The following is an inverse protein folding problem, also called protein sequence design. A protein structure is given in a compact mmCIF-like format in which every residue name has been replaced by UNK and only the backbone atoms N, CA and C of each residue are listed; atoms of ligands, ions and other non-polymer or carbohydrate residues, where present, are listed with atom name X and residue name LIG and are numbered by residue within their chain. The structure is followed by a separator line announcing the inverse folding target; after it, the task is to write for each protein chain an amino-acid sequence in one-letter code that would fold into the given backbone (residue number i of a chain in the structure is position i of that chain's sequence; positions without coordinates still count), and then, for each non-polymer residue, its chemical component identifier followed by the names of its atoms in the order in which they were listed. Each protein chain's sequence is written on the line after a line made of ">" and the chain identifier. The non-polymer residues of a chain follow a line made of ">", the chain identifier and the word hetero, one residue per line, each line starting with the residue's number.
data_IF_718479844270
#
_entry.id   IF_718479844270
#
_cell.length_a   1.000
_cell.length_b   1.000
_cell.length_c   1.000
_cell.angle_alpha   90.00
_cell.angle_beta   90.00
_cell.angle_gamma   90.00
#
_symmetry.space_group_name_H-M   'P 1'
#
loop_
_entity.id
_entity.type
_entity.pdbx_description
1 polymer ?
#
# COMPACT_ATOMS: atom_id res chain seq x y z
N UNK A 1 -10.83 9.89 -0.60
CA UNK A 1 -10.38 10.23 -1.94
C UNK A 1 -10.25 11.57 -2.06
N UNK A 2 -9.22 11.95 -1.91
CA UNK A 2 -9.49 13.02 -2.38
C UNK A 2 -8.56 13.32 -3.88
N UNK A 3 -10.02 13.44 -5.02
CA UNK A 3 -9.50 13.67 -6.71
C UNK A 3 -8.31 15.03 -6.54
N UNK A 4 -7.84 14.32 -7.86
CA UNK A 4 -6.41 15.31 -8.54
C UNK A 4 -7.00 16.79 -8.44
N UNK A 5 -6.73 17.98 -7.97
CA UNK A 5 -7.55 18.95 -8.00
C UNK A 5 -7.01 19.23 -9.46
N UNK A 6 -8.37 19.93 -10.20
CA UNK A 6 -8.31 20.25 -11.48
C UNK A 6 -7.62 21.72 -11.54
N UNK A 7 -7.02 22.41 -10.72
CA UNK A 7 -6.07 23.62 -10.78
C UNK A 7 -5.49 23.38 -9.04
N UNK A 8 -4.67 23.80 -9.26
CA UNK A 8 -4.00 24.59 -8.29
C UNK A 8 -2.62 25.57 -8.06
N UNK A 9 -2.61 25.96 -6.80
CA UNK A 9 -1.47 27.35 -6.98
C UNK A 9 -0.97 27.02 -5.63
N UNK A 10 -0.06 28.06 -4.85
CA UNK A 10 0.57 28.24 -3.73
C UNK A 10 0.58 29.75 -3.59
N UNK A 11 0.50 29.84 -2.62
CA UNK A 11 0.73 31.82 -2.22
C UNK A 11 1.88 31.97 -2.25
N UNK A 12 1.82 33.30 -2.44
CA UNK A 12 3.09 34.47 -2.25
C UNK A 12 3.44 34.53 -0.85
N UNK A 13 4.70 34.99 -0.20
CA UNK A 13 4.95 35.57 0.90
C UNK A 13 4.03 36.36 1.97
N UNK A 14 2.89 36.37 1.08
CA UNK A 14 2.05 38.07 1.97
C UNK A 14 0.85 37.19 1.97
N UNK A 15 0.70 35.76 1.45
CA UNK A 15 -0.66 35.00 1.54
C UNK A 15 -1.48 35.14 0.19
N UNK A 16 -0.92 35.96 -1.01
CA UNK A 16 -1.48 36.09 -2.33
C UNK A 16 -1.52 35.23 -3.05
N UNK A 17 -2.84 34.60 -3.89
CA UNK A 17 -2.41 33.45 -5.12
C UNK A 17 -3.48 33.92 -5.87
N UNK A 18 -3.03 33.24 -7.24
CA UNK A 18 -3.77 33.55 -8.15
C UNK A 18 -3.89 32.19 -9.15
N UNK A 19 -5.64 32.15 -9.31
CA UNK A 19 -5.39 30.45 -10.27
C UNK A 19 -6.57 30.80 -11.46
N UNK A 20 -5.95 31.02 -12.92
CA UNK A 20 -6.82 30.80 -13.40
C UNK A 20 -7.49 28.76 -13.78
N UNK A 21 -8.54 29.29 -14.16
CA UNK A 21 -9.73 27.84 -14.49
C UNK A 21 -9.93 27.88 -15.78
N UNK A 22 -9.58 27.15 -16.41
CA UNK A 22 -9.72 26.64 -17.95
C UNK A 22 -10.87 25.71 -18.11
N UNK A 23 -12.02 25.71 -17.46
CA UNK A 23 -12.96 24.62 -17.73
C UNK A 23 -14.47 25.45 -18.08
N UNK A 24 -14.89 24.32 -19.01
CA UNK A 24 -16.49 24.97 -19.41
C UNK A 24 -17.64 24.41 -18.41
N UNK A 25 -17.25 24.17 -16.67
CA UNK A 25 -17.86 23.92 -15.33
C UNK A 25 -17.80 25.43 -15.38
N UNK A 26 -19.32 25.95 -14.31
CA UNK A 26 -19.26 26.71 -13.55
C UNK A 26 -19.25 26.77 -12.05
N UNK A 27 -19.42 25.91 -11.60
CA UNK A 27 -19.55 26.06 -10.02
C UNK A 27 -18.40 24.29 -9.86
N UNK A 28 -17.85 25.20 -8.99
CA UNK A 28 -16.08 24.58 -8.34
C UNK A 28 -16.28 24.70 -6.49
N UNK A 29 -15.58 23.95 -6.59
CA UNK A 29 -15.09 23.34 -4.61
C UNK A 29 -13.54 23.96 -4.56
N UNK A 30 -13.49 24.98 -3.95
CA UNK A 30 -12.06 25.46 -3.69
C UNK A 30 -11.90 25.07 -1.83
N UNK A 31 -10.51 25.09 -1.40
CA UNK A 31 -10.21 24.56 -0.50
C UNK A 31 -8.29 25.35 -0.10
N UNK A 32 -8.43 25.57 1.04
CA UNK A 32 -6.56 25.82 1.05
C UNK A 32 -6.52 25.42 2.71
N UNK A 33 -5.01 24.92 2.05
CA UNK A 33 -4.19 23.64 3.08
C UNK A 33 -2.93 24.22 3.12
N UNK A 34 -1.97 24.32 4.45
CA UNK A 34 -0.50 24.44 4.85
C UNK A 34 -0.36 23.45 5.50
N UNK A 35 1.02 23.49 5.77
CA UNK A 35 1.42 22.57 6.62
C UNK A 35 1.74 22.86 8.19
N UNK A 36 1.12 22.43 8.90
CA UNK A 36 0.54 22.95 10.48
C UNK A 36 -0.19 23.77 10.79
N UNK A 37 -1.40 23.66 9.82
CA UNK A 37 -2.84 23.95 9.84
C UNK A 37 -3.85 22.61 9.42
N UNK A 38 -4.83 22.74 10.48
CA UNK A 38 -6.06 22.57 9.77
C UNK A 38 -6.62 22.69 7.61
N UNK A 39 -6.78 21.76 6.87
CA UNK A 39 -7.31 22.51 5.97
C UNK A 39 -8.63 22.88 6.34
N UNK A 40 -9.02 23.94 5.39
CA UNK A 40 -10.10 25.01 5.40
C UNK A 40 -11.21 24.20 4.99
N UNK A 41 -12.41 24.82 5.47
CA UNK A 41 -13.31 24.37 5.03
C UNK A 41 -13.74 24.67 3.24
N UNK A 42 -14.41 23.73 2.67
CA UNK A 42 -14.60 23.60 1.08
C UNK A 42 -15.73 25.25 0.64
N UNK A 43 -15.29 26.14 -0.28
CA UNK A 43 -16.26 27.41 -0.61
C UNK A 43 -16.62 26.67 -2.17
N UNK A 44 -17.75 26.43 -2.08
CA UNK A 44 -18.57 26.66 -3.26
C UNK A 44 -18.41 27.59 -4.03
N UNK A 45 -18.06 27.44 -5.11
CA UNK A 45 -18.18 29.40 -6.31
C UNK A 45 -18.63 28.53 -7.40
N UNK A 46 -19.03 30.49 -7.67
CA UNK A 46 -19.84 30.01 -8.92
C UNK A 46 -19.30 30.93 -10.39
N UNK A 47 -18.91 30.81 -10.98
CA UNK A 47 -17.50 31.66 -12.06
C UNK A 47 -18.03 31.50 -13.14
N UNK A 48 -18.32 32.83 -14.07
CA UNK A 48 -18.88 33.37 -15.30
C UNK A 48 -17.64 33.35 -15.96
N UNK A 49 -17.83 33.42 -17.29
CA UNK A 49 -16.56 33.35 -17.95
C UNK A 49 -16.43 35.28 -18.22
N UNK A 50 -14.92 35.06 -17.76
CA UNK A 50 -13.78 36.79 -17.82
C UNK A 50 -14.36 37.14 -16.10
N UNK A 51 -15.13 36.30 -15.55
CA UNK A 51 -15.48 37.04 -13.83
C UNK A 51 -13.93 37.09 -12.82
N UNK A 52 -13.45 37.87 -12.29
CA UNK A 52 -12.89 37.65 -10.82
C UNK A 52 -13.34 37.23 -9.64
N UNK A 53 -13.25 36.51 -8.98
CA UNK A 53 -13.54 35.99 -7.69
C UNK A 53 -12.25 36.51 -6.71
N UNK A 54 -12.91 36.83 -5.39
CA UNK A 54 -11.74 36.65 -4.22
C UNK A 54 -12.00 35.98 -3.34
N UNK A 55 -11.57 35.17 -2.99
CA UNK A 55 -12.20 33.94 -1.99
C UNK A 55 -10.70 34.40 -0.75
N UNK A 56 -11.10 34.26 0.65
CA UNK A 56 -10.38 34.61 1.72
C UNK A 56 -10.76 33.35 2.47
N UNK A 57 -9.49 32.46 2.81
CA UNK A 57 -9.32 31.31 3.61
C UNK A 57 -8.70 31.33 4.80
N UNK A 58 -9.78 30.98 5.97
CA UNK A 58 -8.61 31.04 7.52
C UNK A 58 -8.15 29.78 7.70
N UNK A 59 -7.12 29.49 7.54
CA UNK A 59 -6.38 28.49 8.34
C UNK A 59 -6.20 28.60 10.07
N UNK A 60 -7.10 27.76 10.52
CA UNK A 60 -7.13 27.35 12.20
C UNK A 60 -5.34 27.02 12.05
N UNK A 61 -4.38 26.94 12.78
CA UNK A 61 -2.93 26.14 13.24
C UNK A 61 -4.04 24.71 13.93
N UNK A 62 -3.13 23.67 13.80
CA UNK A 62 -3.10 22.72 14.38
C UNK A 62 -2.58 22.94 15.77
N UNK A 63 -3.48 22.90 16.85
CA UNK A 63 -2.61 22.76 18.05
C UNK A 63 -2.10 22.10 18.30
N UNK A 64 -0.59 22.50 18.62
CA UNK A 64 0.28 21.16 18.43
C UNK A 64 -0.08 20.19 20.05
N UNK A 65 -1.17 19.25 19.60
CA UNK A 65 -1.62 18.16 20.75
C UNK A 65 -0.95 17.09 20.51
N UNK A 66 -0.18 16.47 21.37
CA UNK A 66 0.73 15.42 21.17
C UNK A 66 -0.63 14.26 21.58
N UNK A 67 0.12 13.59 20.41
CA UNK A 67 -0.78 11.83 20.31
C UNK A 67 0.00 11.31 20.38
N UNK A 68 -0.36 9.81 20.77
CA UNK A 68 0.49 8.62 21.41
C UNK A 68 -0.05 7.57 20.84
N UNK A 69 0.30 6.75 20.37
CA UNK A 69 -0.15 5.39 19.46
C UNK A 69 0.13 4.21 20.25
N UNK A 70 -0.73 3.86 20.92
CA UNK A 70 -0.35 1.96 20.91
C UNK A 70 -1.00 0.94 20.36
N UNK A 71 -0.27 0.28 19.22
CA UNK A 71 -1.41 -0.82 18.59
C UNK A 71 -0.91 -2.02 18.75
N UNK A 72 -1.40 -3.37 18.15
CA UNK A 72 -1.39 -4.08 18.32
C UNK A 72 -2.14 -4.60 16.79
N UNK A 73 -1.06 -5.49 16.44
CA UNK A 73 -1.12 -6.43 14.77
C UNK A 73 -1.10 -7.97 14.90
N UNK A 74 -2.35 -8.52 14.65
CA UNK A 74 -2.96 -9.55 14.76
C UNK A 74 -2.84 -9.94 12.96
N UNK A 75 -2.71 -11.78 13.12
CA UNK A 75 -3.06 -12.45 12.00
C UNK A 75 -3.50 -13.31 12.05
N UNK A 76 -4.59 -14.45 11.93
CA UNK A 76 -5.08 -15.42 12.80
C UNK A 76 -5.15 -15.79 14.06
N UNK A 77 -5.75 -14.53 14.59
CA UNK A 77 -5.21 -14.47 16.52
C UNK A 77 -3.75 -15.04 16.85
N UNK A 78 -2.44 -14.70 16.06
CA UNK A 78 -1.32 -14.68 16.38
C UNK A 78 -1.00 -13.38 16.06
N UNK A 79 0.06 -13.77 17.11
CA UNK A 79 0.96 -11.97 17.05
C UNK A 79 1.97 -11.71 16.20
N UNK A 80 1.83 -10.78 15.67
CA UNK A 80 3.16 -10.46 14.14
C UNK A 80 4.19 -9.69 14.83
N UNK A 81 4.94 -9.93 15.16
CA UNK A 81 6.96 -9.56 15.88
C UNK A 81 7.54 -8.83 14.44
N UNK A 82 8.11 -8.23 14.72
CA UNK A 82 9.27 -7.92 13.63
C UNK A 82 8.83 -6.68 12.60
N UNK A 83 7.61 -6.59 12.42
CA UNK A 83 6.73 -5.42 11.48
C UNK A 83 7.55 -3.62 11.91
N UNK A 84 7.85 -3.33 11.07
CA UNK A 84 8.33 -2.19 10.52
C UNK A 84 7.32 -1.72 10.62
N UNK A 85 6.57 -0.23 11.58
CA UNK A 85 5.82 0.07 11.84
C UNK A 85 6.10 1.45 11.03
N UNK A 86 5.71 2.38 10.19
CA UNK A 86 6.03 3.72 9.91
C UNK A 86 4.86 4.35 9.66
N UNK A 87 5.00 5.98 10.07
CA UNK A 87 3.94 6.83 10.08
C UNK A 87 4.43 8.46 9.37
N UNK A 88 3.28 8.01 8.00
CA UNK A 88 3.87 9.00 7.14
C UNK A 88 2.81 10.28 7.37
N UNK A 89 2.82 12.11 7.28
CA UNK A 89 2.22 12.35 6.53
C UNK A 89 2.41 12.66 5.12
N UNK A 90 0.57 13.43 4.59
CA UNK A 90 1.08 12.98 2.86
C UNK A 90 0.35 15.00 2.55
N UNK A 91 1.40 15.51 2.08
CA UNK A 91 0.93 17.10 1.69
C UNK A 91 1.74 16.79 0.35
N UNK A 92 0.86 17.89 -0.68
CA UNK A 92 0.95 18.15 -2.08
C UNK A 92 1.42 16.82 -2.55
N UNK A 93 1.31 15.70 -2.40
CA UNK A 93 1.86 14.19 -3.10
C UNK A 93 3.20 14.06 -2.79
N UNK A 94 3.80 14.23 -1.65
CA UNK A 94 4.66 13.91 -1.06
C UNK A 94 4.48 13.05 0.26
N UNK A 95 5.42 11.91 0.54
CA UNK A 95 4.97 11.25 1.91
C UNK A 95 6.73 11.80 2.51
N UNK A 96 6.26 12.63 3.40
CA UNK A 96 6.96 12.37 4.72
C UNK A 96 7.47 11.48 5.69
N UNK A 97 8.33 10.71 6.02
CA UNK A 97 8.46 9.78 7.60
C UNK A 97 8.03 10.96 8.64
N UNK A 98 7.00 10.57 9.31
CA UNK A 98 7.22 11.08 10.73
C UNK A 98 7.56 10.53 11.90
N UNK A 99 7.26 9.06 11.99
CA UNK A 99 7.69 8.35 12.79
C UNK A 99 8.32 6.89 12.24
N UNK A 100 8.78 5.75 13.18
CA UNK A 100 9.09 4.53 12.33
C UNK A 100 9.72 4.21 14.16
N UNK A 101 8.93 2.91 14.33
CA UNK A 101 8.78 1.32 15.44
C UNK A 101 8.89 0.43 14.83
N UNK A 102 9.15 -0.63 15.73
CA UNK A 102 8.95 -2.06 15.15
C UNK A 102 7.89 -2.70 15.92
N UNK A 103 7.18 -3.63 15.54
CA UNK A 103 6.44 -4.85 16.50
C UNK A 103 6.78 -5.51 17.79
N UNK A 104 6.89 -5.98 18.88
CA UNK A 104 7.64 -6.74 19.71
C UNK A 104 6.52 -8.31 19.44
N UNK A 105 7.15 -9.24 20.34
CA UNK A 105 7.01 -10.81 20.00
C UNK A 105 5.67 -10.86 20.26
N UNK A 106 4.55 -9.89 21.08
CA UNK A 106 3.58 -9.83 21.47
C UNK A 106 2.57 -9.10 20.41
N UNK A 107 3.11 -8.68 19.19
CA UNK A 107 2.45 -7.93 17.92
C UNK A 107 2.35 -6.38 18.64
N UNK A 108 2.88 -5.80 19.46
CA UNK A 108 2.56 -4.69 20.48
C UNK A 108 3.45 -3.74 19.79
N UNK A 109 3.19 -2.08 19.40
CA UNK A 109 4.48 -0.98 18.70
C UNK A 109 3.46 -0.15 19.86
N UNK A 110 4.65 1.06 20.15
CA UNK A 110 4.37 2.22 20.66
C UNK A 110 4.94 3.59 19.10
N UNK A 111 4.06 4.71 19.41
CA UNK A 111 4.78 5.91 18.59
C UNK A 111 4.38 6.75 19.99
N UNK A 112 5.49 7.58 20.18
CA UNK A 112 5.26 8.99 20.85
C UNK A 112 5.63 9.82 19.54
N UNK A 113 5.39 11.28 20.45
CA UNK A 113 6.29 12.31 20.01
C UNK A 113 5.51 12.91 18.32
N UNK A 114 4.24 12.38 18.07
CA UNK A 114 3.71 12.71 16.70
C UNK A 114 2.28 13.49 16.80
N UNK A 115 2.20 14.65 16.45
CA UNK A 115 1.06 15.67 16.21
C UNK A 115 -0.14 14.65 15.97
N UNK A 116 -1.43 15.33 16.93
CA UNK A 116 -2.59 15.20 16.23
C UNK A 116 -2.63 15.50 14.86
N UNK A 117 -3.40 14.79 14.08
CA UNK A 117 -3.60 14.91 12.40
C UNK A 117 -4.04 13.83 11.77
N UNK A 118 -3.78 14.04 10.24
CA UNK A 118 -4.18 12.53 9.37
C UNK A 118 -3.01 12.63 8.79
N UNK A 119 -2.55 11.27 8.98
CA UNK A 119 -1.35 10.28 8.48
C UNK A 119 -1.76 9.02 7.08
N UNK A 120 -0.68 8.56 7.00
CA UNK A 120 -0.83 7.11 5.97
C UNK A 120 0.08 6.28 6.94
N UNK A 121 -0.60 5.45 7.89
CA UNK A 121 0.16 4.14 8.81
C UNK A 121 0.38 3.41 7.45
N UNK A 122 2.00 2.86 7.70
CA UNK A 122 2.59 1.28 6.68
C UNK A 122 3.10 0.50 7.59
N UNK A 123 2.79 -0.57 7.68
CA UNK A 123 3.23 -1.71 8.81
C UNK A 123 3.92 -3.09 7.18
N UNK A 124 4.79 -3.29 7.09
CA UNK A 124 5.77 -4.59 6.68
C UNK A 124 6.80 -5.15 7.38
N UNK A 125 7.09 -6.45 6.80
CA UNK A 125 7.65 -7.42 7.00
C UNK A 125 7.85 -8.18 5.88
N UNK A 126 8.84 -9.59 5.96
CA UNK A 126 9.20 -10.39 5.18
C UNK A 126 7.64 -10.86 4.35
N UNK A 127 6.77 -11.25 5.65
CA UNK A 127 5.53 -11.88 5.26
C UNK A 127 4.43 -10.96 4.56
N UNK A 128 4.16 -9.85 5.38
CA UNK A 128 3.02 -9.06 5.83
C UNK A 128 3.11 -7.57 5.47
N UNK A 129 2.22 -7.03 4.46
CA UNK A 129 2.13 -5.77 4.32
C UNK A 129 0.45 -5.36 4.75
N UNK A 130 1.03 -3.76 5.03
CA UNK A 130 -0.88 -3.24 5.39
C UNK A 130 -0.01 -1.27 5.31
N UNK A 131 -1.14 -0.84 4.53
CA UNK A 131 -1.25 0.95 4.34
C UNK A 131 -2.62 1.05 4.89
N UNK A 132 -2.95 1.78 5.50
CA UNK A 132 -3.97 2.59 5.59
C UNK A 132 -4.20 4.19 6.19
N UNK A 133 -5.03 5.05 6.14
CA UNK A 133 -4.85 5.98 6.48
C UNK A 133 -6.03 6.47 7.62
N UNK A 134 -5.28 6.86 8.61
CA UNK A 134 -5.09 7.09 9.86
C UNK A 134 -5.75 8.48 10.39
N UNK A 135 -6.59 8.87 11.63
CA UNK A 135 -6.34 10.00 12.33
C UNK A 135 -5.92 9.67 13.10
N UNK A 136 -5.08 10.51 13.95
CA UNK A 136 -4.26 10.69 15.26
C UNK A 136 -5.64 11.71 16.13
N UNK A 137 -5.67 11.50 17.06
CA UNK A 137 -6.34 12.58 18.29
C UNK A 137 -5.48 12.63 19.28
N UNK A 138 -5.34 14.00 19.64
CA UNK A 138 -4.66 14.48 21.25
C UNK A 138 -4.85 13.36 22.03
N UNK A 139 -3.47 13.08 22.79
CA UNK A 139 -3.67 11.62 23.79
C UNK A 139 -3.60 10.74 22.74
N UNK A 140 -4.44 9.80 23.64
CA UNK A 140 -4.16 8.65 23.47
C UNK A 140 -4.79 7.50 22.03
N UNK A 141 -4.08 7.28 21.47
CA UNK A 141 -4.99 6.10 20.39
C UNK A 141 -4.42 4.82 20.42
N UNK A 142 -5.66 4.14 20.94
CA UNK A 142 -5.27 2.63 20.45
C UNK A 142 -5.84 1.95 18.82
N UNK A 143 -5.14 1.20 18.65
CA UNK A 143 -5.31 1.01 16.84
C UNK A 143 -5.17 -0.85 17.15
N UNK A 144 -5.59 -1.64 16.52
CA UNK A 144 -5.47 -2.80 15.90
C UNK A 144 -5.70 -2.88 14.49
N UNK A 145 -4.65 -3.77 14.00
CA UNK A 145 -4.28 -4.05 13.08
C UNK A 145 -4.25 -5.50 12.31
N UNK A 146 -5.29 -5.79 11.46
CA UNK A 146 -4.82 -7.27 10.81
C UNK A 146 -3.93 -6.80 9.14
N UNK A 147 -2.69 -7.53 9.27
CA UNK A 147 -1.96 -7.42 7.93
C UNK A 147 -2.62 -8.28 6.68
N UNK A 148 -2.11 -7.69 5.63
CA UNK A 148 -2.25 -8.89 4.45
C UNK A 148 -0.87 -9.72 4.31
N UNK A 149 -0.87 -10.93 3.49
CA UNK A 149 -0.20 -11.47 2.83
C UNK A 149 0.81 -10.66 2.05
N UNK A 150 1.76 -10.46 1.80
CA UNK A 150 2.49 -10.00 0.37
C UNK A 150 2.08 -11.02 -0.74
N UNK A 151 1.59 -10.70 -2.06
CA UNK A 151 0.89 -11.47 -3.08
C UNK A 151 2.07 -12.77 -2.96
N UNK A 152 3.17 -12.65 -3.16
CA UNK A 152 4.53 -13.14 -3.83
C UNK A 152 4.70 -14.58 -2.67
N UNK A 153 4.41 -13.87 -1.23
CA UNK A 153 4.48 -15.14 0.32
C UNK A 153 3.40 -16.38 -0.43
N UNK A 154 2.00 -15.87 -1.39
CA UNK A 154 1.27 -16.67 -1.40
C UNK A 154 1.89 -17.62 -2.65
N UNK A 155 2.63 -17.64 -3.49
CA UNK A 155 2.99 -18.49 -4.37
C UNK A 155 4.22 -19.65 -3.94
N UNK A 156 4.15 -20.80 -3.94
CA UNK A 156 5.34 -21.34 -3.92
C UNK A 156 5.93 -22.00 -4.99
N UNK A 157 7.10 -23.18 -5.16
CA UNK A 157 7.66 -23.64 -6.68
C UNK A 157 7.62 -24.98 -6.31
N UNK A 158 7.39 -25.86 -7.79
CA UNK A 158 7.21 -26.95 -7.62
C UNK A 158 8.70 -27.37 -8.57
N UNK A 159 9.07 -28.01 -8.20
CA UNK A 159 10.79 -28.84 -8.83
C UNK A 159 10.58 -30.19 -8.75
N UNK A 160 11.23 -31.20 -9.43
CA UNK A 160 11.81 -32.51 -9.66
C UNK A 160 12.43 -32.94 -10.58
N UNK A 161 13.01 -33.76 -10.54
CA UNK A 161 13.73 -34.91 -11.65
C UNK A 161 12.91 -35.65 -12.32
N UNK A 162 13.06 -35.65 -13.78
CA UNK A 162 12.12 -36.88 -14.36
C UNK A 162 13.36 -37.98 -14.84
N UNK A 163 13.14 -39.30 -14.36
CA UNK A 163 13.74 -39.97 -14.80
C UNK A 163 13.18 -40.92 -16.02
N UNK A 164 13.99 -42.27 -16.97
CA UNK A 164 13.32 -43.44 -17.10
C UNK A 164 13.29 -44.73 -16.40
N UNK A 165 13.13 -45.81 -17.37
CA UNK A 165 12.82 -46.84 -16.24
C UNK A 165 14.19 -47.81 -15.35
N UNK A 166 15.14 -47.12 -16.20
CA UNK A 166 16.71 -47.51 -15.76
C UNK A 166 16.99 -46.20 -15.12
N UNK A 167 16.31 -45.41 -14.36
CA UNK A 167 16.63 -44.24 -13.58
C UNK A 167 17.42 -43.26 -14.30
N UNK A 168 17.74 -43.41 -15.46
CA UNK A 168 18.49 -42.53 -16.16
C UNK A 168 17.77 -41.00 -16.18
N UNK A 169 18.66 -40.24 -16.25
CA UNK A 169 18.02 -38.63 -16.24
C UNK A 169 17.48 -38.31 -17.77
N UNK A 170 16.14 -37.78 -18.00
CA UNK A 170 15.43 -37.27 -19.11
C UNK A 170 15.25 -36.26 -19.34
N UNK A 171 16.89 -35.48 -20.19
CA UNK A 171 16.23 -33.99 -21.02
C UNK A 171 15.15 -33.81 -21.79
N UNK A 172 15.32 -32.62 -21.99
CA UNK A 172 14.16 -31.99 -22.98
C UNK A 172 12.75 -32.55 -22.71
N UNK A 173 12.35 -33.03 -22.00
CA UNK A 173 10.88 -33.68 -21.56
C UNK A 173 10.10 -32.86 -21.49
N UNK A 174 9.07 -32.46 -22.35
CA UNK A 174 8.10 -31.38 -21.27
C UNK A 174 7.33 -32.20 -20.55
N UNK A 175 7.28 -31.08 -19.59
CA UNK A 175 6.64 -31.31 -17.81
C UNK A 175 5.56 -30.09 -18.15
N UNK A 176 4.41 -30.77 -17.50
CA UNK A 176 2.63 -30.26 -17.78
C UNK A 176 2.09 -29.79 -16.58
N UNK A 177 2.24 -28.58 -15.83
CA UNK A 177 1.30 -28.48 -14.53
C UNK A 177 0.17 -28.02 -14.47
N UNK A 178 -0.84 -29.30 -14.21
CA UNK A 178 -2.22 -28.84 -14.93
C UNK A 178 -3.08 -28.55 -12.73
N UNK A 179 -4.37 -27.91 -12.82
CA UNK A 179 -5.10 -27.52 -11.56
C UNK A 179 -5.76 -29.44 -11.22
N UNK A 180 -6.13 -30.09 -10.42
CA UNK A 180 -6.71 -30.95 -10.03
C UNK A 180 -8.43 -30.65 -11.02
N UNK A 181 -9.01 -29.80 -11.82
CA UNK A 181 -9.71 -29.84 -12.27
C UNK A 181 -9.55 -30.07 -14.20
N UNK A 182 -8.05 -30.27 -14.19
CA UNK A 182 -7.24 -30.70 -15.62
C UNK A 182 -7.05 -29.56 -16.60
N UNK A 183 -7.18 -27.93 -15.89
CA UNK A 183 -6.69 -26.96 -16.45
C UNK A 183 -5.33 -26.42 -16.12
N UNK A 184 -4.82 -26.49 -17.37
CA UNK A 184 -3.62 -26.05 -17.50
C UNK A 184 -3.16 -24.46 -17.14
N UNK A 185 -1.89 -25.30 -16.42
CA UNK A 185 -1.26 -23.75 -15.21
C UNK A 185 0.01 -23.40 -15.64
N UNK A 186 0.99 -24.31 -15.91
CA UNK A 186 2.30 -24.03 -16.78
C UNK A 186 3.04 -25.13 -17.33
N UNK A 187 3.58 -24.74 -18.18
CA UNK A 187 4.33 -25.83 -18.89
C UNK A 187 6.01 -25.63 -19.00
N UNK A 188 6.93 -26.73 -18.78
CA UNK A 188 8.69 -26.40 -18.86
C UNK A 188 9.06 -27.55 -19.20
N UNK A 189 10.56 -27.80 -19.20
CA UNK A 189 11.19 -28.56 -19.93
C UNK A 189 12.20 -29.25 -19.48
N UNK A 190 12.34 -30.33 -18.85
CA UNK A 190 13.74 -30.68 -17.79
C UNK A 190 15.22 -30.44 -18.98
N UNK A 191 16.12 -29.94 -17.68
CA UNK A 191 17.37 -29.48 -18.61
C UNK A 191 18.04 -30.93 -18.47
N UNK A 192 19.59 -30.51 -18.63
CA UNK A 192 20.26 -31.93 -19.16
C UNK A 192 20.64 -32.72 -17.83
N UNK A 193 20.31 -32.40 -16.53
CA UNK A 193 20.44 -33.67 -15.61
C UNK A 193 18.28 -33.90 -15.39
N UNK A 194 17.73 -33.73 -16.23
CA UNK A 194 16.18 -34.16 -15.60
C UNK A 194 15.19 -33.09 -15.13
N UNK A 195 16.25 -32.31 -14.87
CA UNK A 195 15.28 -31.33 -13.44
C UNK A 195 14.66 -30.47 -14.12
N UNK A 196 13.27 -30.22 -13.65
CA UNK A 196 12.31 -29.32 -14.00
C UNK A 196 12.18 -28.33 -12.61
N UNK A 197 11.36 -27.24 -13.16
CA UNK A 197 11.14 -25.89 -12.49
C UNK A 197 9.75 -25.08 -12.78
N UNK A 198 8.78 -24.79 -11.50
CA UNK A 198 8.14 -23.99 -11.90
C UNK A 198 8.02 -23.10 -10.39
N UNK A 199 8.41 -21.89 -10.58
CA UNK A 199 8.63 -20.83 -9.67
C UNK A 199 7.21 -19.68 -9.83
N UNK A 200 6.58 -19.06 -8.71
CA UNK A 200 5.27 -18.69 -8.75
C UNK A 200 3.99 -19.28 -8.95
N UNK A 201 4.07 -20.49 -8.53
CA UNK A 201 2.82 -21.19 -8.44
C UNK A 201 1.77 -20.91 -7.43
N UNK A 202 0.48 -20.44 -7.50
CA UNK A 202 -0.23 -20.37 -6.63
C UNK A 202 -0.45 -21.49 -5.34
N UNK A 203 -1.06 -20.85 -4.42
CA UNK A 203 -1.70 -22.03 -3.00
C UNK A 203 -2.65 -23.54 -3.95
N UNK A 204 -2.75 -24.31 -4.04
CA UNK A 204 -3.67 -24.92 -4.79
C UNK A 204 -3.20 -26.72 -4.44
N UNK A 205 -4.12 -27.46 -5.28
CA UNK A 205 -3.55 -28.92 -5.99
C UNK A 205 -3.75 -28.75 -7.34
N UNK A 206 -2.41 -29.60 -7.38
CA UNK A 206 -1.95 -29.42 -8.55
C UNK A 206 -1.70 -31.02 -8.74
N UNK A 207 -1.66 -31.69 -10.36
CA UNK A 207 -0.81 -32.85 -10.78
C UNK A 207 -0.08 -32.35 -11.88
N UNK A 208 0.85 -33.30 -12.26
CA UNK A 208 2.30 -32.81 -12.71
C UNK A 208 2.07 -34.30 -14.19
N UNK A 209 1.94 -33.62 -15.43
CA UNK A 209 1.95 -34.74 -16.62
C UNK A 209 3.80 -34.66 -16.98
N UNK A 210 4.19 -35.50 -17.75
CA UNK A 210 5.59 -35.73 -18.43
C UNK A 210 5.56 -36.33 -19.37
N UNK A 211 5.53 -35.85 -20.09
CA UNK A 211 5.99 -36.35 -21.59
C UNK A 211 7.70 -36.26 -22.19
N UNK A 212 8.10 -37.54 -22.62
CA UNK A 212 9.54 -37.25 -23.52
C UNK A 212 9.49 -37.98 -25.07
N UNK A 213 10.20 -37.17 -25.89
CA UNK A 213 10.15 -38.41 -27.10
C UNK A 213 11.00 -39.37 -27.17
N UNK A 214 10.80 -40.70 -27.88
CA UNK A 214 11.49 -41.74 -27.71
C UNK A 214 12.53 -41.40 -28.44
#
# INVERSE_FOLDING_TARGET
>A
MFSNPIAHTITDVNGNYKIMIFDSRSCFKVFATSEGYNTSEFQNVFISDGQKIYLTFTLNKLLDKMSYVVGRVMFQDKPVDMCVVEIYSFYYGIFTLCERTVTDKNGLFFIDGILSGVYIIKLENNMFYYKNKICLRSGLNSINIIPYIKPYMMYGTISGVIVDCEGKRVKDALVVLQRKDGKLVKFTRTNSQGEYLFYNVERGEYSIIACAKN
#
